data_IF_122148970990
#
_entry.id   IF_122148970990
#
_cell.length_a   1.000
_cell.length_b   1.000
_cell.length_c   1.000
_cell.angle_alpha   90.00
_cell.angle_beta   90.00
_cell.angle_gamma   90.00
#
_symmetry.space_group_name_H-M   'P 1'
#
loop_
_entity.id
_entity.type
_entity.pdbx_description
1 polymer ?
#
# COMPACT_ATOMS: atom_id res chain seq x y z
N UNK A 1 -23.48 23.45 -33.15
CA UNK A 1 -23.26 23.70 -32.09
C UNK A 1 -22.48 22.91 -31.34
N UNK A 2 -22.94 21.14 -31.11
CA UNK A 2 -22.11 20.29 -31.00
C UNK A 2 -20.73 19.90 -31.45
N UNK A 3 -20.18 20.42 -32.86
CA UNK A 3 -18.60 20.95 -32.86
C UNK A 3 -17.78 21.62 -32.06
N UNK A 4 -18.29 22.72 -31.74
CA UNK A 4 -17.91 23.56 -31.32
C UNK A 4 -16.97 23.52 -30.03
N UNK A 5 -18.98 23.10 -29.15
CA UNK A 5 -18.66 22.66 -27.82
C UNK A 5 -17.25 21.73 -27.59
N UNK A 6 -17.57 20.56 -28.57
CA UNK A 6 -16.31 19.55 -28.22
C UNK A 6 -15.08 19.97 -28.73
N UNK A 7 -14.91 20.91 -29.47
CA UNK A 7 -13.41 21.41 -29.78
C UNK A 7 -13.42 22.54 -28.61
N UNK A 8 -13.83 23.27 -27.65
CA UNK A 8 -13.50 23.92 -26.67
C UNK A 8 -13.11 22.75 -25.41
N UNK A 9 -14.07 21.78 -25.50
CA UNK A 9 -13.92 20.58 -24.54
C UNK A 9 -12.35 20.20 -24.13
N UNK A 10 -12.08 19.87 -26.17
CA UNK A 10 -10.91 19.64 -25.80
C UNK A 10 -9.70 20.10 -25.52
N UNK A 11 -9.70 21.95 -26.11
CA UNK A 11 -8.81 22.90 -25.63
C UNK A 11 -8.82 22.19 -24.17
N UNK A 12 -9.58 22.37 -23.25
CA UNK A 12 -9.34 22.72 -21.70
C UNK A 12 -9.03 21.69 -21.65
N UNK A 13 -9.25 20.15 -22.10
CA UNK A 13 -8.36 18.77 -21.32
C UNK A 13 -7.17 19.03 -21.71
N UNK A 14 -6.53 19.68 -23.27
CA UNK A 14 -5.10 20.00 -23.27
C UNK A 14 -4.40 21.03 -22.36
N UNK A 15 -4.96 21.91 -21.73
CA UNK A 15 -4.45 23.22 -20.97
C UNK A 15 -4.36 22.30 -19.39
N UNK A 16 -5.60 21.48 -19.17
CA UNK A 16 -5.79 20.55 -17.90
C UNK A 16 -4.34 19.90 -17.48
N UNK A 17 -4.11 19.16 -18.75
CA UNK A 17 -3.15 18.57 -19.21
C UNK A 17 -1.60 19.18 -19.05
N UNK A 18 -1.48 20.39 -19.48
CA UNK A 18 -0.33 21.07 -19.65
C UNK A 18 0.10 21.42 -18.32
N UNK A 19 -1.13 21.95 -17.75
CA UNK A 19 -1.00 22.48 -16.01
C UNK A 19 -0.94 21.50 -15.24
N UNK A 20 -0.53 20.23 -15.47
CA UNK A 20 -0.36 18.95 -14.18
C UNK A 20 -1.66 18.41 -13.46
N UNK A 21 -2.82 18.90 -14.22
CA UNK A 21 -3.85 18.03 -13.91
C UNK A 21 -3.82 16.54 -13.67
N UNK A 22 -3.48 16.09 -14.71
CA UNK A 22 -3.34 14.75 -15.28
C UNK A 22 -2.18 13.83 -15.21
N UNK A 23 -2.31 13.01 -14.33
CA UNK A 23 -1.08 12.15 -14.91
C UNK A 23 -1.48 10.87 -15.87
N UNK A 24 -0.42 10.82 -16.61
CA UNK A 24 0.14 9.61 -17.73
C UNK A 24 -0.41 8.19 -16.75
N UNK A 25 -1.35 7.73 -17.38
CA UNK A 25 -2.11 6.07 -16.83
C UNK A 25 -0.64 5.35 -16.99
N UNK A 26 -0.04 5.28 -17.41
CA UNK A 26 1.25 4.39 -17.16
C UNK A 26 2.75 4.38 -16.29
N UNK A 27 2.47 6.11 -16.40
CA UNK A 27 3.11 6.29 -14.90
C UNK A 27 3.26 6.44 -13.71
N UNK A 28 1.55 6.53 -13.79
CA UNK A 28 1.14 6.20 -12.43
C UNK A 28 0.78 4.82 -11.80
N UNK A 29 0.49 3.86 -12.82
CA UNK A 29 1.01 2.66 -12.81
C UNK A 29 1.98 2.04 -12.37
N UNK A 30 2.95 2.15 -13.11
CA UNK A 30 4.30 1.80 -12.89
C UNK A 30 4.89 2.60 -11.32
N UNK A 31 4.97 3.74 -10.89
CA UNK A 31 5.17 4.32 -9.73
C UNK A 31 3.97 3.70 -8.37
N UNK A 32 2.87 3.34 -8.36
CA UNK A 32 1.84 3.18 -7.28
C UNK A 32 2.72 1.63 -7.32
N UNK A 33 3.04 0.64 -8.26
CA UNK A 33 3.47 -0.95 -8.12
C UNK A 33 4.84 -0.88 -7.90
N UNK A 34 5.82 0.12 -8.04
CA UNK A 34 6.88 0.69 -7.21
C UNK A 34 6.61 0.71 -6.02
N UNK A 35 5.76 1.55 -5.52
CA UNK A 35 5.64 2.07 -3.90
C UNK A 35 4.87 0.70 -3.33
N UNK A 36 4.11 -0.20 -4.02
CA UNK A 36 3.56 -1.23 -3.14
C UNK A 36 4.65 -2.08 -2.57
N UNK A 37 5.25 -2.82 -3.74
CA UNK A 37 6.20 -3.70 -3.87
C UNK A 37 7.50 -3.24 -2.49
N UNK A 38 8.00 -1.86 -2.50
CA UNK A 38 8.99 -1.34 -1.36
C UNK A 38 8.09 -1.70 -0.51
N UNK A 39 6.63 -1.05 0.17
CA UNK A 39 5.82 -0.77 1.06
C UNK A 39 6.23 -2.16 1.91
N UNK A 40 5.66 -3.28 1.04
CA UNK A 40 5.36 -4.47 1.04
C UNK A 40 6.46 -5.54 1.63
N UNK A 41 7.97 -4.91 0.74
CA UNK A 41 9.37 -5.58 1.82
C UNK A 41 9.85 -4.76 3.12
N UNK A 42 9.15 -3.91 3.39
CA UNK A 42 9.41 -2.67 4.66
C UNK A 42 8.79 -3.34 5.46
N UNK A 43 7.30 -3.63 5.17
CA UNK A 43 6.17 -3.86 6.42
C UNK A 43 6.61 -5.36 6.70
N UNK A 44 6.96 -6.38 6.22
CA UNK A 44 7.26 -7.93 6.44
C UNK A 44 8.51 -7.97 6.91
N UNK A 45 9.50 -6.87 6.53
CA UNK A 45 10.99 -6.76 7.08
C UNK A 45 11.06 -5.97 8.97
N UNK A 46 9.51 -5.49 9.50
CA UNK A 46 9.17 -4.90 11.09
C UNK A 46 9.28 -6.49 11.61
N UNK A 47 8.73 -7.62 10.95
CA UNK A 47 8.33 -8.55 12.01
C UNK A 47 9.51 -9.32 12.48
N UNK A 48 10.54 -9.44 11.78
CA UNK A 48 12.26 -10.20 12.11
C UNK A 48 12.79 -8.95 13.08
N UNK A 49 12.80 -7.70 12.22
CA UNK A 49 13.31 -7.02 13.51
C UNK A 49 13.14 -6.35 14.47
N UNK A 50 11.35 -6.44 14.80
CA UNK A 50 10.36 -6.67 16.33
C UNK A 50 10.82 -8.00 16.87
N UNK A 51 10.57 -9.39 16.30
CA UNK A 51 11.44 -10.19 16.95
C UNK A 51 13.06 -9.97 17.34
N UNK A 52 13.72 -9.87 17.01
CA UNK A 52 15.35 -9.49 16.80
C UNK A 52 15.33 -8.75 18.11
N UNK A 53 14.33 -7.33 18.33
CA UNK A 53 14.79 -6.72 19.43
C UNK A 53 13.84 -7.20 20.44
N UNK A 54 12.92 -7.68 20.91
CA UNK A 54 12.23 -8.66 21.99
C UNK A 54 13.08 -9.98 22.23
N UNK A 55 13.85 -10.28 21.30
CA UNK A 55 15.07 -11.94 21.38
C UNK A 55 15.16 -12.47 22.50
N UNK A 56 15.96 -11.19 23.62
CA UNK A 56 16.74 -11.03 24.52
C UNK A 56 16.20 -10.82 26.31
N UNK A 57 15.03 -10.76 25.79
CA UNK A 57 13.82 -10.74 27.09
C UNK A 57 13.00 -11.89 26.95
N UNK A 58 12.82 -12.71 26.20
CA UNK A 58 12.23 -14.34 26.17
C UNK A 58 12.73 -15.65 25.27
N UNK A 59 12.11 -16.54 25.99
CA UNK A 59 12.91 -17.65 25.31
C UNK A 59 12.61 -17.56 23.61
N UNK A 60 13.41 -18.49 22.68
CA UNK A 60 14.12 -18.86 22.02
C UNK A 60 12.44 -18.97 21.28
N UNK A 61 11.81 -19.85 21.65
CA UNK A 61 10.62 -20.12 21.28
C UNK A 61 9.49 -19.44 21.31
N UNK A 62 9.29 -18.42 22.09
CA UNK A 62 8.55 -17.38 22.26
C UNK A 62 9.00 -16.19 21.43
N UNK A 63 10.39 -15.82 21.12
CA UNK A 63 10.49 -15.04 20.32
C UNK A 63 10.25 -15.51 18.70
N UNK A 64 10.42 -16.46 18.20
CA UNK A 64 9.77 -17.32 17.32
C UNK A 64 8.61 -17.18 17.24
N UNK A 65 7.51 -17.47 18.35
CA UNK A 65 6.23 -16.94 18.29
C UNK A 65 5.66 -16.10 18.20
N UNK A 66 6.04 -14.82 18.27
CA UNK A 66 5.82 -13.56 18.39
C UNK A 66 6.41 -13.07 16.96
N UNK A 67 7.75 -13.59 16.32
CA UNK A 67 7.96 -13.41 15.00
C UNK A 67 6.41 -14.11 13.77
N UNK A 68 6.22 -15.02 14.47
CA UNK A 68 5.29 -15.43 13.13
C UNK A 68 4.03 -14.40 13.43
N UNK A 69 3.43 -14.42 14.57
CA UNK A 69 2.36 -14.01 14.79
C UNK A 69 2.67 -12.18 14.38
N UNK A 70 3.27 -11.36 14.22
CA UNK A 70 3.92 -10.21 13.69
C UNK A 70 3.54 -10.55 12.16
N UNK A 71 4.18 -11.53 11.60
CA UNK A 71 4.57 -11.61 10.13
C UNK A 71 3.17 -11.86 9.72
N UNK A 72 2.11 -12.63 10.42
CA UNK A 72 0.70 -12.95 10.25
C UNK A 72 0.03 -12.04 9.66
N UNK A 73 -0.10 -10.53 11.10
CA UNK A 73 -0.92 -9.84 11.37
C UNK A 73 -0.61 -9.08 10.01
N UNK A 74 0.86 -8.73 9.83
CA UNK A 74 1.32 -7.73 9.08
C UNK A 74 1.00 -8.22 6.99
N UNK A 75 0.46 -9.56 7.11
CA UNK A 75 0.35 -10.25 5.94
C UNK A 75 -1.33 -10.14 5.61
N UNK A 76 -2.07 -10.39 7.15
CA UNK A 76 -3.52 -9.64 6.94
C UNK A 76 -4.07 -8.79 6.29
N UNK A 77 -3.05 -7.32 7.40
CA UNK A 77 -2.97 -6.16 6.89
C UNK A 77 -2.77 -5.75 5.33
N UNK A 78 -1.90 -6.04 4.61
CA UNK A 78 -1.56 -5.89 3.17
C UNK A 78 -2.33 -6.96 2.50
N UNK A 79 -3.14 -7.77 2.75
CA UNK A 79 -4.25 -8.37 1.97
C UNK A 79 -5.12 -7.78 1.57
N UNK A 80 -5.95 -7.64 3.27
CA UNK A 80 -7.11 -6.37 3.22
C UNK A 80 -6.50 -5.11 2.16
N UNK A 81 -5.17 -4.69 2.39
CA UNK A 81 -5.15 -3.55 1.51
C UNK A 81 -5.23 -3.90 -0.10
N UNK A 82 -5.07 -4.81 -0.53
CA UNK A 82 -4.82 -5.71 -1.73
C UNK A 82 -6.42 -5.67 -2.37
N UNK A 83 -7.30 -6.04 -1.45
CA UNK A 83 -8.86 -6.28 -1.76
C UNK A 83 -9.49 -5.01 -1.84
N UNK A 84 -9.94 -4.47 -1.23
CA UNK A 84 -10.99 -3.50 -1.12
C UNK A 84 -10.14 -1.82 -0.75
N UNK A 85 -8.98 -1.98 -0.68
CA UNK A 85 -8.18 -0.69 0.32
C UNK A 85 -8.49 -0.36 1.69
N UNK A 86 -9.43 -1.14 2.26
CA UNK A 86 -9.71 -1.02 3.67
C UNK A 86 -9.25 -2.04 4.68
N UNK A 87 -8.85 -1.36 5.84
CA UNK A 87 -8.39 -1.80 6.58
C UNK A 87 -9.29 -2.57 7.91
N UNK A 88 -9.27 -3.50 8.34
CA UNK A 88 -10.22 -4.15 9.24
C UNK A 88 -9.62 -4.92 10.21
N UNK A 89 -8.95 -4.27 11.61
CA UNK A 89 -8.55 -4.70 12.67
C UNK A 89 -9.48 -5.99 13.37
N UNK A 90 -8.73 -7.12 13.68
CA UNK A 90 -9.11 -8.02 14.32
C UNK A 90 -9.46 -7.30 15.77
N UNK A 91 -10.79 -7.92 15.64
CA UNK A 91 -11.88 -7.60 17.28
C UNK A 91 -11.01 -8.58 18.45
N UNK A 92 -10.13 -7.96 19.59
CA UNK A 92 -10.04 -9.01 20.58
C UNK A 92 -11.02 -9.62 20.96
N UNK A 93 -11.05 -11.18 21.08
CA UNK A 93 -11.91 -11.72 21.73
C UNK A 93 -11.49 -11.36 23.26
N UNK A 94 -12.66 -11.16 23.77
CA UNK A 94 -12.70 -10.46 25.06
C UNK A 94 -12.57 -12.00 26.09
#
# INVERSE_FOLDING_TARGET
MAFKEAQSDLSRLKADIANGKYIDKEIAEAELSRFFLIFKKSAMSLSRKLASEVGPYVEPLEARRIEKMLADTINDALEQMSVDGVYHAKKKRA
#
